data_IF_311629406347
#
_entry.id   IF_311629406347
#
_cell.length_a   1.000
_cell.length_b   1.000
_cell.length_c   1.000
_cell.angle_alpha   90.00
_cell.angle_beta   90.00
_cell.angle_gamma   90.00
#
_symmetry.space_group_name_H-M   'P 1'
#
loop_
_entity.id
_entity.type
_entity.pdbx_description
1 polymer ?
#
# COMPACT_ATOMS: atom_id res chain seq x y z
N UNK A 1 -29.74 -4.17 -11.74
CA UNK A 1 -29.33 -5.26 -12.61
C UNK A 1 -29.40 -4.91 -13.80
N UNK A 2 -29.35 -3.94 -14.96
CA UNK A 2 -29.19 -3.70 -16.13
C UNK A 2 -28.17 -3.46 -15.99
N UNK A 3 -27.72 -2.10 -15.37
CA UNK A 3 -26.93 -1.27 -15.37
C UNK A 3 -25.01 -1.57 -15.26
N UNK A 4 -25.73 -2.46 -14.13
CA UNK A 4 -24.21 -3.08 -13.55
C UNK A 4 -23.66 -4.66 -14.70
N UNK A 5 -24.32 -5.61 -15.45
CA UNK A 5 -24.29 -5.88 -16.80
C UNK A 5 -23.61 -5.18 -17.97
N UNK A 6 -24.21 -4.45 -18.19
CA UNK A 6 -23.82 -3.36 -19.27
C UNK A 6 -22.66 -3.02 -18.55
N UNK A 7 -22.07 -2.27 -17.83
CA UNK A 7 -21.24 -2.26 -16.60
C UNK A 7 -19.94 -2.72 -17.23
N UNK A 8 -20.08 -4.37 -16.71
CA UNK A 8 -19.41 -5.57 -17.15
C UNK A 8 -18.83 -5.93 -18.68
N UNK A 9 -19.77 -5.86 -19.36
CA UNK A 9 -19.62 -5.73 -20.81
C UNK A 9 -18.84 -5.12 -21.40
N UNK A 10 -18.89 -3.81 -20.98
CA UNK A 10 -18.07 -2.30 -21.36
C UNK A 10 -16.86 -2.72 -21.03
N UNK A 11 -16.59 -3.35 -20.02
CA UNK A 11 -15.13 -3.18 -19.20
C UNK A 11 -14.53 -4.75 -20.04
N UNK A 12 -15.09 -5.93 -20.20
CA UNK A 12 -14.98 -7.08 -20.96
C UNK A 12 -14.60 -6.40 -22.33
N UNK A 13 -15.27 -5.66 -22.96
CA UNK A 13 -14.82 -5.39 -24.17
C UNK A 13 -13.45 -4.54 -24.69
N UNK A 14 -13.41 -3.36 -23.36
CA UNK A 14 -12.49 -2.67 -23.23
C UNK A 14 -11.09 -3.68 -23.49
N UNK A 15 -10.61 -4.29 -21.92
CA UNK A 15 -9.82 -5.00 -22.00
C UNK A 15 -10.02 -6.33 -22.98
N UNK A 16 -11.10 -6.91 -23.93
CA UNK A 16 -10.50 -7.69 -24.56
C UNK A 16 -9.96 -7.73 -25.98
N UNK A 17 -10.39 -6.04 -26.03
CA UNK A 17 -9.53 -5.47 -27.69
C UNK A 17 -8.40 -5.05 -27.27
N UNK A 18 -7.56 -5.03 -26.25
CA UNK A 18 -6.51 -4.65 -25.84
C UNK A 18 -5.24 -5.54 -25.36
N UNK A 19 -5.85 -6.59 -24.21
CA UNK A 19 -5.15 -7.87 -23.53
C UNK A 19 -5.69 -9.06 -23.71
N UNK A 20 -4.61 -10.10 -23.91
CA UNK A 20 -4.99 -11.35 -23.73
C UNK A 20 -5.61 -11.61 -22.59
N UNK A 21 -6.82 -12.71 -22.92
CA UNK A 21 -7.28 -13.46 -21.76
C UNK A 21 -6.08 -14.14 -21.10
N UNK A 22 -5.88 -14.05 -20.04
CA UNK A 22 -5.11 -14.70 -18.74
C UNK A 22 -5.70 -16.38 -19.19
N UNK A 23 -4.09 -16.97 -19.29
CA UNK A 23 -4.37 -18.83 -19.32
C UNK A 23 -4.42 -19.11 -18.05
N UNK A 24 -5.52 -19.93 -17.91
CA UNK A 24 -5.54 -20.31 -16.47
C UNK A 24 -4.93 -21.35 -16.30
N UNK A 25 -3.70 -21.48 -16.51
CA UNK A 25 -2.64 -22.82 -16.08
C UNK A 25 -2.15 -22.92 -15.28
N UNK A 26 -3.00 -22.75 -14.13
CA UNK A 26 -2.02 -22.87 -12.53
C UNK A 26 -1.46 -24.57 -12.40
N UNK A 27 -0.40 -24.49 -13.37
CA UNK A 27 0.71 -25.61 -12.86
C UNK A 27 2.23 -25.34 -12.30
N UNK A 28 1.96 -25.24 -10.54
CA UNK A 28 3.04 -24.53 -10.18
C UNK A 28 4.47 -25.71 -11.02
N UNK A 29 5.31 -24.59 -11.25
CA UNK A 29 6.96 -24.58 -11.68
C UNK A 29 6.62 -24.63 -12.77
N UNK A 30 5.39 -24.39 -13.62
CA UNK A 30 5.14 -23.83 -15.10
C UNK A 30 4.19 -22.63 -15.10
N UNK A 31 4.88 -21.91 -15.20
CA UNK A 31 4.44 -20.43 -15.48
C UNK A 31 5.19 -18.91 -14.38
N UNK A 32 4.43 -18.07 -14.50
CA UNK A 32 5.31 -16.86 -13.83
C UNK A 32 4.74 -17.06 -12.38
N UNK A 33 6.20 -17.56 -11.75
CA UNK A 33 6.24 -17.30 -10.19
C UNK A 33 5.92 -16.33 -9.38
N UNK A 34 6.11 -15.09 -10.05
CA UNK A 34 5.85 -14.29 -9.55
C UNK A 34 4.20 -13.72 -9.39
N UNK A 35 3.53 -14.37 -9.53
CA UNK A 35 2.28 -14.48 -8.47
C UNK A 35 2.45 -15.26 -7.30
N UNK A 36 3.67 -15.60 -6.89
CA UNK A 36 3.74 -16.34 -5.35
C UNK A 36 4.55 -15.29 -4.62
N UNK A 37 4.89 -14.42 -5.44
CA UNK A 37 6.10 -12.78 -5.00
C UNK A 37 4.43 -11.91 -4.00
N UNK A 38 5.61 -11.57 -3.24
CA UNK A 38 4.81 -10.56 -2.24
C UNK A 38 4.28 -9.22 -2.68
N UNK A 39 3.97 -8.39 -2.35
CA UNK A 39 3.25 -7.44 -3.11
C UNK A 39 3.92 -5.98 -3.77
N UNK A 40 5.55 -6.69 -4.12
CA UNK A 40 6.76 -5.67 -4.36
C UNK A 40 7.39 -7.15 -5.51
N UNK A 41 7.13 -7.17 -6.70
CA UNK A 41 7.82 -7.65 -7.48
C UNK A 41 9.27 -7.28 -7.92
N UNK A 42 9.91 -8.51 -8.14
CA UNK A 42 11.22 -7.66 -8.79
C UNK A 42 11.13 -7.75 -10.15
N UNK A 43 11.79 -6.86 -10.78
CA UNK A 43 11.47 -6.21 -12.06
C UNK A 43 13.44 -6.44 -12.23
N UNK A 44 13.84 -6.74 -13.75
CA UNK A 44 15.20 -6.21 -14.11
C UNK A 44 15.09 -4.96 -15.05
N UNK A 45 13.65 -4.48 -15.19
CA UNK A 45 12.89 -3.31 -16.09
C UNK A 45 12.10 -2.65 -15.38
N UNK A 46 12.19 -2.16 -13.58
CA UNK A 46 11.62 -1.59 -13.03
C UNK A 46 10.92 0.31 -14.04
N UNK A 47 11.66 0.81 -14.45
CA UNK A 47 11.25 2.06 -15.06
C UNK A 47 10.62 1.52 -16.32
N UNK A 48 10.63 0.57 -17.15
CA UNK A 48 9.78 -0.31 -18.40
C UNK A 48 8.47 -0.64 -17.98
N UNK A 49 8.74 -1.09 -16.52
CA UNK A 49 7.15 -1.83 -15.59
C UNK A 49 5.98 -0.67 -15.82
N UNK A 50 6.92 0.60 -15.05
CA UNK A 50 6.42 1.80 -14.53
C UNK A 50 5.83 2.70 -15.84
N UNK A 51 6.42 2.66 -16.95
CA UNK A 51 6.09 3.14 -18.59
C UNK A 51 4.99 2.43 -18.98
N UNK A 52 4.71 0.69 -18.66
CA UNK A 52 3.72 0.22 -19.06
C UNK A 52 2.35 0.45 -18.19
N UNK A 53 2.70 0.36 -16.97
CA UNK A 53 1.71 0.55 -16.04
C UNK A 53 0.91 1.82 -15.94
N UNK A 54 1.86 2.91 -16.40
CA UNK A 54 1.54 4.26 -16.86
C UNK A 54 0.70 4.64 -18.04
N UNK A 55 0.95 3.84 -19.23
CA UNK A 55 0.33 3.58 -20.30
C UNK A 55 -1.24 2.61 -20.44
N UNK A 56 -0.92 1.99 -20.04
CA UNK A 56 -2.29 1.77 -18.86
C UNK A 56 -3.21 2.08 -18.76
N UNK A 57 -2.66 2.85 -17.39
CA UNK A 57 -3.62 3.88 -16.70
C UNK A 57 -3.85 4.92 -17.32
N UNK A 58 -3.20 5.62 -17.80
CA UNK A 58 -4.16 6.15 -19.10
C UNK A 58 -5.05 6.07 -19.83
N UNK A 59 -4.64 4.98 -20.67
CA UNK A 59 -6.01 4.32 -21.29
C UNK A 59 -7.11 3.55 -20.67
N UNK A 60 -6.93 3.69 -19.54
CA UNK A 60 -8.29 3.50 -18.64
C UNK A 60 -8.88 5.06 -17.76
N UNK A 61 -8.11 5.26 -18.00
CA UNK A 61 -8.37 7.47 -17.39
C UNK A 61 -9.40 7.73 -18.51
N UNK A 62 -8.46 7.56 -19.73
CA UNK A 62 -9.84 8.25 -20.68
C UNK A 62 -10.56 7.49 -21.30
N UNK A 63 -10.70 6.04 -20.81
CA UNK A 63 -12.45 4.98 -20.85
C UNK A 63 -12.86 5.63 -19.80
N UNK A 64 -12.86 6.51 -18.70
CA UNK A 64 -13.79 6.58 -17.86
C UNK A 64 -13.67 5.36 -16.27
N UNK A 65 -12.43 4.24 -16.63
CA UNK A 65 -12.10 3.32 -15.83
C UNK A 65 -10.86 3.32 -14.75
N UNK A 66 -9.92 4.31 -14.82
CA UNK A 66 -8.94 4.50 -13.85
C UNK A 66 -9.75 4.60 -12.19
N UNK A 67 -10.53 5.63 -12.17
CA UNK A 67 -11.12 6.00 -10.75
C UNK A 67 -12.36 6.19 -10.41
N UNK A 68 -13.09 4.96 -10.43
CA UNK A 68 -14.57 4.23 -10.32
C UNK A 68 -15.30 5.31 -9.69
N UNK A 69 -14.57 5.41 -8.29
CA UNK A 69 -15.66 5.96 -6.85
C UNK A 69 -14.89 7.52 -6.93
N UNK A 70 -13.94 7.84 -7.82
CA UNK A 70 -13.98 9.23 -7.21
C UNK A 70 -14.79 10.50 -8.10
N UNK A 71 -14.67 11.64 -7.76
CA UNK A 71 -15.63 12.54 -8.00
C UNK A 71 -15.54 12.60 -9.80
N UNK A 72 -16.42 13.09 -10.29
CA UNK A 72 -16.68 13.11 -11.55
C UNK A 72 -15.48 14.44 -12.32
N UNK A 73 -15.70 15.77 -11.20
CA UNK A 73 -14.66 17.11 -11.53
C UNK A 73 -13.39 16.93 -11.88
N UNK A 74 -12.77 15.52 -11.32
CA UNK A 74 -11.63 15.49 -11.50
C UNK A 74 -10.82 14.30 -12.34
N UNK A 75 -11.96 13.67 -13.23
CA UNK A 75 -11.68 12.99 -14.20
C UNK A 75 -11.99 11.67 -13.23
N UNK A 76 -13.04 11.32 -12.35
CA UNK A 76 -13.34 9.94 -11.46
C UNK A 76 -14.70 9.78 -12.16
N UNK A 77 -15.28 8.44 -12.15
CA UNK A 77 -16.44 8.19 -12.52
C UNK A 77 -17.54 8.21 -11.71
N UNK A 78 -17.67 8.43 -10.46
CA UNK A 78 -18.88 8.54 -9.23
C UNK A 78 -19.52 7.34 -8.94
N UNK A 79 -18.62 5.99 -9.30
CA UNK A 79 -19.50 4.62 -9.66
C UNK A 79 -19.54 3.81 -8.09
N UNK A 80 -20.37 2.93 -7.46
CA UNK A 80 -20.55 2.13 -6.06
C UNK A 80 -19.56 1.47 -6.05
N UNK A 81 -19.89 0.58 -5.27
CA UNK A 81 -18.72 -0.52 -4.72
C UNK A 81 -18.96 -1.67 -5.40
N UNK A 82 -20.11 -1.98 -6.02
CA UNK A 82 -20.70 -2.74 -7.09
C UNK A 82 -19.80 -2.93 -8.20
N UNK A 83 -19.74 -1.79 -8.73
CA UNK A 83 -18.74 -1.66 -9.88
C UNK A 83 -17.45 -1.70 -9.82
N UNK A 84 -16.99 -0.79 -9.03
CA UNK A 84 -15.68 -1.48 -8.23
C UNK A 84 -15.23 -3.13 -8.34
N UNK A 85 -15.97 -3.58 -7.65
CA UNK A 85 -16.33 -5.20 -7.50
C UNK A 85 -16.33 -5.82 -9.24
N UNK A 86 -17.57 -5.59 -9.70
CA UNK A 86 -17.32 -5.88 -10.94
C UNK A 86 -15.72 -5.83 -12.27
N UNK A 87 -15.58 -4.86 -11.78
CA UNK A 87 -13.84 -4.30 -12.67
C UNK A 87 -13.43 -5.06 -12.03
N UNK A 88 -12.71 -5.38 -10.83
CA UNK A 88 -11.72 -6.43 -10.71
C UNK A 88 -12.26 -7.69 -10.37
N UNK A 89 -13.05 -8.21 -10.74
CA UNK A 89 -13.78 -9.47 -11.40
C UNK A 89 -13.18 -9.50 -12.98
N UNK A 90 -13.21 -8.61 -13.31
CA UNK A 90 -13.15 -8.84 -14.88
C UNK A 90 -11.54 -8.84 -15.02
N UNK A 91 -11.08 -7.49 -15.00
CA UNK A 91 -9.82 -7.20 -14.74
C UNK A 91 -8.94 -8.54 -14.20
N UNK A 92 -9.22 -9.48 -13.48
CA UNK A 92 -8.54 -10.87 -13.13
C UNK A 92 -8.09 -11.46 -14.52
N UNK A 93 -9.43 -11.49 -15.01
CA UNK A 93 -9.38 -12.35 -16.45
C UNK A 93 -8.24 -12.43 -17.62
N UNK A 94 -7.77 -11.21 -17.73
CA UNK A 94 -6.66 -10.50 -18.67
C UNK A 94 -5.23 -10.53 -18.15
N UNK A 95 -4.54 -10.73 -18.86
CA UNK A 95 -3.09 -10.54 -18.69
C UNK A 95 -2.75 -9.13 -18.94
N UNK A 96 -2.75 -8.11 -17.37
CA UNK A 96 -2.75 -6.18 -17.77
C UNK A 96 -1.20 -6.19 -17.00
N UNK A 97 -1.15 -5.36 -17.61
CA UNK A 97 0.28 -4.42 -17.17
C UNK A 97 0.41 -4.29 -15.22
N UNK A 98 0.95 -4.40 -14.23
CA UNK A 98 1.20 -4.45 -12.92
C UNK A 98 1.03 -2.84 -12.63
N UNK A 99 0.13 -2.01 -11.70
CA UNK A 99 0.38 -0.63 -11.62
C UNK A 99 0.49 -0.68 -10.53
N UNK A 100 1.22 -1.05 -9.68
CA UNK A 100 2.11 -1.11 -8.30
C UNK A 100 2.77 -0.07 -7.68
N UNK A 101 3.53 0.55 -9.25
CA UNK A 101 4.01 1.38 -8.60
C UNK A 101 3.48 2.60 -9.15
N UNK A 102 1.85 2.64 -9.33
CA UNK A 102 1.16 4.07 -9.03
C UNK A 102 0.43 4.28 -7.85
N UNK A 103 0.36 2.97 -7.14
CA UNK A 103 -0.68 2.68 -5.75
C UNK A 103 -0.40 3.93 -5.26
N UNK A 104 0.83 4.06 -4.61
CA UNK A 104 1.31 5.09 -3.61
C UNK A 104 0.66 6.44 -4.06
N UNK A 105 0.86 6.79 -5.41
CA UNK A 105 0.10 8.03 -5.87
C UNK A 105 -1.30 8.18 -5.76
N UNK A 106 -2.16 7.33 -5.84
CA UNK A 106 -3.55 6.97 -6.06
C UNK A 106 -4.17 6.53 -4.98
N UNK A 107 -3.93 5.83 -3.62
CA UNK A 107 -4.27 5.42 -3.02
C UNK A 107 -3.94 6.06 -1.54
N UNK A 108 -2.57 6.93 -1.30
CA UNK A 108 -2.73 7.30 -0.28
C UNK A 108 -2.35 8.61 -1.02
N UNK A 109 -1.73 9.54 -1.73
CA UNK A 109 -1.60 11.09 -2.19
C UNK A 109 -2.98 11.85 -2.66
N UNK A 110 -3.58 10.85 -3.51
CA UNK A 110 -4.79 11.71 -4.12
C UNK A 110 -5.74 11.21 -2.71
N UNK A 111 -6.06 10.34 -2.04
CA UNK A 111 -7.15 10.67 -1.05
C UNK A 111 -7.01 11.98 0.00
N UNK A 112 -5.84 11.87 0.49
CA UNK A 112 -5.04 13.50 1.04
C UNK A 112 -5.38 14.89 0.03
N UNK A 113 -4.66 14.55 -1.00
CA UNK A 113 -4.84 16.03 -1.62
C UNK A 113 -6.87 16.03 -1.85
N UNK A 114 -7.41 15.36 -2.47
CA UNK A 114 -8.73 15.19 -2.17
C UNK A 114 -9.45 15.94 -1.14
N UNK A 115 -8.63 15.52 0.54
CA UNK A 115 -9.69 15.93 1.63
C UNK A 115 -9.15 17.17 1.90
N UNK A 116 -7.76 17.65 1.81
CA UNK A 116 -7.12 18.83 2.26
C UNK A 116 -6.28 19.54 1.19
N UNK A 117 -6.31 19.34 0.25
CA UNK A 117 -5.79 19.87 -0.91
C UNK A 117 -6.52 21.39 -1.30
N UNK A 118 -6.07 22.63 -1.56
CA UNK A 118 -6.92 23.57 -2.57
C UNK A 118 -7.35 23.00 -3.99
N UNK A 119 -8.23 23.95 -4.23
CA UNK A 119 -8.73 23.84 -5.59
C UNK A 119 -7.95 23.47 -6.99
N UNK A 120 -7.07 24.49 -6.50
CA UNK A 120 -5.90 24.19 -7.77
C UNK A 120 -5.07 22.91 -7.52
N UNK A 121 -4.79 22.83 -6.38
CA UNK A 121 -4.13 21.50 -6.27
C UNK A 121 -4.85 20.10 -6.74
N UNK A 122 -6.14 19.94 -5.85
CA UNK A 122 -7.04 19.00 -6.74
C UNK A 122 -7.09 19.39 -8.34
N UNK A 123 -7.31 20.33 -8.90
CA UNK A 123 -7.91 19.94 -10.49
C UNK A 123 -6.17 19.40 -11.17
N UNK A 124 -5.21 19.94 -10.60
CA UNK A 124 -3.82 19.65 -11.47
C UNK A 124 -3.40 18.50 -11.10
N UNK A 125 -3.28 18.14 -9.81
CA UNK A 125 -2.88 16.61 -8.90
C UNK A 125 -3.83 15.53 -9.29
N UNK A 126 -5.45 15.60 -9.07
CA UNK A 126 -5.66 14.51 -9.12
C UNK A 126 -5.81 13.70 -10.83
N UNK A 127 -6.30 14.31 -11.69
CA UNK A 127 -6.06 13.80 -12.73
C UNK A 127 -4.82 13.04 -13.21
N UNK A 128 -4.34 13.75 -12.22
CA UNK A 128 -2.38 13.35 -13.23
C UNK A 128 -2.38 12.41 -12.24
N UNK A 129 -2.12 12.03 -11.28
CA UNK A 129 -2.13 11.11 -10.16
C UNK A 129 -3.03 9.48 -11.14
N UNK A 130 -4.53 9.83 -11.17
CA UNK A 130 -4.76 9.11 -11.75
C UNK A 130 -4.88 8.41 -13.15
N UNK A 131 -4.39 9.48 -14.14
CA UNK A 131 -3.65 8.93 -15.19
C UNK A 131 -2.71 8.34 -15.47
N UNK A 132 -1.96 7.73 -14.35
CA UNK A 132 -0.30 7.94 -14.39
C UNK A 132 0.58 9.07 -14.72
N UNK A 133 0.34 10.34 -15.65
CA UNK A 133 1.07 11.08 -15.45
C UNK A 133 1.94 11.87 -14.79
N UNK A 134 1.66 11.54 -13.08
CA UNK A 134 2.13 11.98 -12.06
C UNK A 134 2.39 10.46 -11.45
N UNK A 135 3.40 10.25 -10.42
CA UNK A 135 3.77 9.15 -9.67
C UNK A 135 3.96 9.74 -8.75
N UNK A 136 3.50 9.23 -7.51
CA UNK A 136 3.61 9.54 -5.90
C UNK A 136 4.11 8.96 -5.09
N UNK A 137 5.21 9.36 -4.00
CA UNK A 137 5.60 8.87 -3.01
C UNK A 137 4.96 9.49 -1.39
N UNK A 138 5.19 8.56 -0.51
CA UNK A 138 5.12 8.89 0.39
C UNK A 138 6.38 9.31 1.44
N UNK A 139 7.01 10.13 2.07
CA UNK A 139 7.87 10.70 2.36
C UNK A 139 7.40 11.02 4.30
N UNK A 140 7.23 9.74 5.18
CA UNK A 140 6.73 10.05 6.67
C UNK A 140 7.74 9.90 7.48
N UNK A 141 8.52 8.13 7.20
CA UNK A 141 9.11 7.87 8.12
C UNK A 141 10.78 8.65 8.34
N UNK A 142 11.35 7.84 9.28
CA UNK A 142 12.53 8.26 9.59
C UNK A 142 13.58 7.55 10.25
N UNK A 143 14.58 7.31 9.98
CA UNK A 143 15.73 6.15 10.64
C UNK A 143 15.01 6.06 12.76
N UNK A 144 14.81 7.32 13.01
CA UNK A 144 14.25 7.18 14.39
C UNK A 144 12.69 7.50 14.78
N UNK A 145 12.11 7.74 13.85
CA UNK A 145 10.46 7.65 13.87
C UNK A 145 9.66 7.24 12.95
N UNK A 146 9.45 5.83 13.02
CA UNK A 146 8.05 4.99 12.63
C UNK A 146 7.29 5.27 13.18
N UNK A 147 7.04 3.84 13.75
CA UNK A 147 5.80 3.83 14.89
C UNK A 147 5.12 5.35 15.57
N UNK A 148 6.85 6.11 16.44
CA UNK A 148 6.03 7.38 17.27
C UNK A 148 6.63 7.98 15.48
N UNK A 149 5.73 8.57 14.63
CA UNK A 149 5.51 9.49 13.72
C UNK A 149 5.73 10.86 14.21
N UNK A 150 5.02 10.86 15.29
CA UNK A 150 4.95 12.60 15.48
C UNK A 150 6.27 13.00 16.38
N UNK A 151 7.12 11.90 16.26
CA UNK A 151 8.82 12.65 17.02
C UNK A 151 9.28 12.93 16.00
N UNK A 152 8.89 12.71 14.43
CA UNK A 152 10.10 13.22 13.42
C UNK A 152 10.82 14.43 13.30
N UNK A 153 12.03 14.44 13.28
CA UNK A 153 12.89 15.63 12.75
C UNK A 153 12.85 16.50 11.54
N UNK A 154 12.85 15.72 10.44
CA UNK A 154 12.75 16.39 9.29
C UNK A 154 12.12 17.90 9.45
N UNK A 155 12.68 18.72 9.30
CA UNK A 155 12.92 20.61 9.71
C UNK A 155 12.08 20.48 8.42
N UNK A 156 11.52 21.62 8.25
CA UNK A 156 10.60 22.97 7.71
C UNK A 156 10.92 24.21 7.87
N UNK A 157 11.71 25.30 7.39
CA UNK A 157 12.00 26.38 8.30
C UNK A 157 11.64 27.54 6.78
N UNK A 158 10.58 28.68 7.63
CA UNK A 158 10.25 29.35 7.01
C UNK A 158 11.08 30.47 6.21
N UNK A 159 10.88 30.76 4.89
CA UNK A 159 11.53 32.25 4.37
C UNK A 159 11.20 32.17 3.41
N UNK A 160 11.23 33.84 2.29
CA UNK A 160 10.63 34.35 1.42
C UNK A 160 10.17 33.59 0.62
N UNK A 161 8.72 33.52 0.65
CA UNK A 161 7.97 32.58 -0.86
C UNK A 161 7.93 31.08 -0.78
N UNK A 162 8.42 30.78 0.65
CA UNK A 162 8.38 29.12 0.96
C UNK A 162 8.86 28.85 2.27
N UNK A 163 9.66 27.30 2.22
CA UNK A 163 10.40 26.50 3.23
C UNK A 163 11.39 26.38 2.65
N UNK A 164 12.13 26.09 3.39
CA UNK A 164 13.58 25.51 3.32
C UNK A 164 13.67 24.02 4.30
N UNK A 165 13.67 22.81 3.38
CA UNK A 165 13.38 21.75 4.07
C UNK A 165 14.80 20.94 4.40
N UNK A 166 14.71 20.29 5.53
CA UNK A 166 16.58 19.70 6.06
C UNK A 166 15.64 18.11 6.64
N UNK A 167 16.65 17.17 5.81
CA UNK A 167 16.26 15.90 7.05
C UNK A 167 16.30 14.90 6.31
N UNK A 168 16.21 13.60 6.46
CA UNK A 168 15.91 12.26 6.04
C UNK A 168 14.48 11.50 6.26
N UNK A 169 14.31 10.78 5.11
CA UNK A 169 13.17 9.90 5.16
C UNK A 169 13.86 8.65 4.42
N UNK A 170 12.79 7.36 5.17
CA UNK A 170 13.30 6.12 4.84
C UNK A 170 11.70 5.19 4.67
N UNK A 171 12.33 4.41 4.25
CA UNK A 171 10.83 3.39 3.47
C UNK A 171 9.64 4.28 2.53
N UNK A 172 10.82 4.79 1.75
CA UNK A 172 9.74 5.39 0.75
C UNK A 172 9.48 4.47 -0.36
N UNK A 173 8.19 3.86 -0.63
CA UNK A 173 8.27 3.37 -1.50
C UNK A 173 8.11 3.97 -3.25
N UNK A 174 9.05 3.16 -3.81
CA UNK A 174 9.11 3.69 -5.09
C UNK A 174 9.83 5.47 -5.54
N UNK A 175 10.36 5.65 -4.43
CA UNK A 175 10.86 7.76 -4.61
C UNK A 175 11.64 7.81 -5.45
N UNK A 176 12.53 7.25 -6.00
CA UNK A 176 13.68 7.01 -7.04
C UNK A 176 12.88 7.02 -8.37
N UNK A 177 11.66 6.77 -8.73
CA UNK A 177 10.64 6.90 -9.63
C UNK A 177 9.69 8.16 -9.75
N UNK A 178 9.11 8.49 -8.45
CA UNK A 178 8.40 9.85 -8.13
C UNK A 178 8.09 11.06 -8.78
N UNK A 179 7.47 11.17 -9.20
CA UNK A 179 7.81 13.14 -9.28
C UNK A 179 7.02 13.51 -8.02
N UNK A 180 6.06 13.61 -7.15
CA UNK A 180 5.13 13.86 -6.26
C UNK A 180 5.66 13.26 -4.86
N UNK A 181 6.13 13.97 -4.12
CA UNK A 181 6.80 13.15 -2.44
C UNK A 181 5.47 13.77 -1.65
N UNK A 182 4.26 12.87 -1.02
CA UNK A 182 3.59 13.67 0.06
C UNK A 182 4.58 13.91 1.55
N UNK A 183 5.27 15.02 1.60
CA UNK A 183 6.14 15.18 2.79
C UNK A 183 5.47 15.31 4.26
N UNK A 184 5.93 14.89 5.06
CA UNK A 184 5.61 15.26 6.14
C UNK A 184 6.91 15.86 7.29
N UNK A 185 7.02 17.03 7.59
CA UNK A 185 7.69 17.80 8.38
C UNK A 185 7.40 18.58 9.45
N UNK A 186 8.36 18.77 10.46
CA UNK A 186 8.30 19.86 11.66
C UNK A 186 8.29 21.32 10.79
N UNK A 187 7.29 21.80 11.20
CA UNK A 187 7.12 23.72 11.24
C UNK A 187 7.17 24.70 12.49
N UNK A 188 6.90 23.52 13.64
CA UNK A 188 6.95 24.39 14.76
C UNK A 188 8.81 23.90 15.18
N UNK A 189 9.24 25.02 15.84
CA UNK A 189 10.42 24.85 17.03
C UNK A 189 9.88 24.24 18.14
N UNK A 190 8.76 24.23 18.76
CA UNK A 190 8.89 23.54 19.83
C UNK A 190 8.48 22.75 20.07
N UNK A 191 9.52 21.16 20.63
CA UNK A 191 9.37 19.79 20.62
C UNK A 191 8.50 19.16 21.84
N UNK A 192 7.28 20.21 22.53
CA UNK A 192 6.55 20.12 22.97
C UNK A 192 5.33 20.33 21.89
N UNK A 193 5.25 20.34 20.93
CA UNK A 193 3.71 20.45 20.01
C UNK A 193 3.93 19.66 19.35
N UNK A 194 4.86 18.39 19.21
CA UNK A 194 4.68 17.23 18.84
C UNK A 194 4.21 16.95 17.28
N UNK A 195 2.51 16.50 17.40
CA UNK A 195 2.15 15.96 16.19
C UNK A 195 0.83 17.44 16.09
N UNK A 196 1.18 18.84 16.57
CA UNK A 196 0.55 19.94 16.32
C UNK A 196 1.63 21.09 15.86
N UNK A 197 3.24 20.45 15.96
CA UNK A 197 4.02 21.01 15.13
C UNK A 197 4.57 20.59 13.51
N UNK A 198 3.65 19.91 13.36
CA UNK A 198 3.71 19.18 11.40
C UNK A 198 3.35 20.00 10.63
N UNK A 199 3.55 20.08 9.73
CA UNK A 199 2.70 20.42 8.61
C UNK A 199 3.02 19.55 7.27
N UNK A 200 2.17 19.06 6.01
CA UNK A 200 1.73 18.39 5.11
C UNK A 200 2.28 19.25 3.62
N UNK A 201 3.36 18.93 2.99
CA UNK A 201 3.59 19.40 1.45
C UNK A 201 3.75 18.30 0.28
N UNK A 202 3.41 18.98 -0.10
CA UNK A 202 3.60 18.56 -2.08
C UNK A 202 4.87 18.61 -2.59
N UNK A 203 6.09 18.03 -2.50
CA UNK A 203 7.45 18.09 -2.66
C UNK A 203 7.78 17.63 -4.24
N UNK A 204 8.45 18.86 -4.31
CA UNK A 204 8.80 17.72 -6.32
C UNK A 204 9.89 17.07 -5.54
N UNK A 205 9.81 15.91 -6.58
CA UNK A 205 11.28 14.99 -6.36
C UNK A 205 12.11 14.89 -7.11
N UNK A 206 12.44 16.33 -8.09
CA UNK A 206 13.35 16.81 -8.81
C UNK A 206 13.97 17.61 -8.13
N UNK A 207 13.54 18.37 -7.20
CA UNK A 207 13.91 19.94 -6.70
C UNK A 207 15.22 19.61 -6.40
N UNK A 208 16.11 20.36 -6.31
CA UNK A 208 18.06 20.53 -5.82
C UNK A 208 17.72 20.78 -4.17
N UNK A 209 18.65 19.29 -3.80
CA UNK A 209 18.94 18.47 -2.72
C UNK A 209 18.16 17.61 -2.34
N UNK A 210 16.94 17.33 -3.52
CA UNK A 210 16.74 15.51 -3.11
C UNK A 210 17.59 14.93 -3.01
N UNK A 211 17.82 13.99 -2.26
CA UNK A 211 18.54 13.01 -3.50
C UNK A 211 18.04 11.27 -2.74
N UNK A 212 17.82 10.45 -3.43
CA UNK A 212 16.78 8.95 -3.55
C UNK A 212 17.84 8.32 -3.78
N UNK A 213 18.15 7.33 -2.60
CA UNK A 213 18.70 5.89 -2.65
C UNK A 213 18.32 4.70 -2.32
N UNK A 214 18.13 3.72 -3.26
CA UNK A 214 17.20 2.49 -3.29
C UNK A 214 18.04 2.52 -1.85
N UNK A 215 17.56 0.93 -0.96
CA UNK A 215 17.60 0.24 -0.05
C UNK A 215 17.58 -1.54 -0.36
N UNK A 216 18.18 -1.70 -0.48
CA UNK A 216 18.35 -3.28 -0.42
C UNK A 216 17.65 -3.82 0.20
N UNK A 217 16.62 -4.57 0.29
CA UNK A 217 15.83 -5.62 1.32
C UNK A 217 16.56 -7.26 1.11
N UNK A 218 16.08 -7.57 2.58
CA UNK A 218 16.36 -9.25 2.24
C UNK A 218 15.33 -9.95 1.29
N UNK A 219 14.35 -9.32 0.88
CA UNK A 219 13.74 -10.33 -0.49
C UNK A 219 15.04 -10.44 -1.54
N UNK A 220 15.60 -9.01 -1.47
CA UNK A 220 16.91 -8.88 -2.85
C UNK A 220 16.19 -7.74 -3.37
N UNK A 221 15.11 -7.53 -3.39
CA UNK A 221 14.28 -6.27 -4.17
C UNK A 221 15.42 -4.48 -3.18
N UNK A 222 14.89 -3.57 -4.12
CA UNK A 222 15.22 -2.33 -3.80
C UNK A 222 13.91 -1.61 -3.89
N UNK A 223 12.94 -1.57 -3.56
CA UNK A 223 11.92 -0.37 -4.35
C UNK A 223 11.54 0.51 -3.02
N UNK A 224 12.19 0.12 -1.73
CA UNK A 224 12.04 1.10 -0.86
C UNK A 224 13.14 1.95 -0.50
N UNK A 225 13.33 3.25 -0.64
CA UNK A 225 13.89 4.06 -0.85
C UNK A 225 14.20 4.95 0.82
N UNK A 226 15.97 5.37 1.17
CA UNK A 226 16.15 6.68 1.52
C UNK A 226 16.02 7.88 0.69
N UNK A 227 15.15 8.89 1.26
CA UNK A 227 15.40 9.77 0.69
C UNK A 227 15.83 11.20 1.72
N UNK A 228 17.10 11.67 1.29
CA UNK A 228 17.89 12.77 1.74
C UNK A 228 17.36 13.83 1.55
N UNK A 229 16.92 15.07 1.93
CA UNK A 229 16.81 16.39 2.07
C UNK A 229 17.75 17.58 2.42
N UNK A 230 18.43 18.36 1.58
CA UNK A 230 19.53 19.17 2.04
C UNK A 230 18.96 20.38 1.15
N UNK A 231 18.69 21.59 2.22
CA UNK A 231 18.40 23.13 2.36
C UNK A 231 17.16 22.74 1.13
N UNK A 232 16.35 21.77 1.05
CA UNK A 232 15.26 21.84 -0.19
C UNK A 232 14.27 23.26 -0.30
N UNK A 233 14.22 23.95 -0.97
CA UNK A 233 13.38 24.77 -1.65
C UNK A 233 11.64 23.96 -1.81
N UNK A 234 10.64 24.44 -1.11
CA UNK A 234 9.55 24.31 -1.47
C UNK A 234 8.37 25.08 -1.09
N UNK A 235 7.79 25.41 -2.57
CA UNK A 235 7.18 27.40 -2.03
C UNK A 235 5.78 27.27 -1.34
N UNK A 236 5.37 28.12 -0.91
CA UNK A 236 3.90 28.07 0.39
C UNK A 236 2.70 27.39 -0.80
N UNK A 237 2.31 27.31 -2.28
CA UNK A 237 1.15 26.64 -2.70
C UNK A 237 1.86 25.22 -2.67
N UNK A 238 2.90 24.47 -2.13
CA UNK A 238 2.94 23.55 -2.03
C UNK A 238 2.64 22.91 -0.73
N UNK A 239 2.20 23.66 0.83
CA UNK A 239 1.59 23.17 1.58
C UNK A 239 -0.19 22.45 1.41
N UNK A 240 0.13 21.41 1.88
CA UNK A 240 -1.35 20.46 1.60
C UNK A 240 -1.93 20.81 2.97
N UNK A 241 -3.01 21.73 3.15
CA UNK A 241 -3.74 21.94 4.18
C UNK A 241 -3.49 22.97 5.02
N UNK A 242 -3.42 23.07 5.97
CA UNK A 242 -2.86 24.24 7.14
C UNK A 242 -1.51 24.16 7.63
N UNK A 243 -0.94 25.16 8.09
CA UNK A 243 0.52 25.31 8.33
C UNK A 243 0.37 24.49 10.19
N UNK A 244 1.13 23.26 10.34
CA UNK A 244 0.88 22.83 11.62
C UNK A 244 -0.51 21.89 11.84
N UNK A 245 -0.77 21.37 10.59
CA UNK A 245 -2.29 20.57 10.42
C UNK A 245 -1.68 19.70 9.79
N UNK A 246 -0.52 19.63 9.38
CA UNK A 246 -0.21 18.04 8.82
C UNK A 246 -0.41 16.78 9.56
N UNK A 247 -0.58 16.73 10.91
CA UNK A 247 -1.15 15.21 11.27
C UNK A 247 -2.72 14.98 11.04
N UNK A 248 -3.74 16.42 10.60
CA UNK A 248 -4.75 15.23 10.26
C UNK A 248 -4.69 14.86 8.55
N UNK A 249 -4.06 15.45 8.09
CA UNK A 249 -3.43 15.37 6.74
C UNK A 249 -2.99 13.54 6.76
N UNK A 250 -2.03 13.68 7.49
CA UNK A 250 -1.67 12.70 7.36
C UNK A 250 -2.06 11.19 8.22
N UNK A 251 -3.47 11.67 8.99
CA UNK A 251 -4.07 10.70 9.13
C UNK A 251 -5.36 9.76 8.09
N UNK A 252 -5.45 10.78 7.18
CA UNK A 252 -5.78 10.77 5.50
C UNK A 252 -5.38 9.33 5.24
N UNK A 253 -4.11 9.51 4.71
CA UNK A 253 -2.74 8.47 4.25
C UNK A 253 -3.33 7.65 4.77
N UNK A 254 -2.73 7.77 6.13
CA UNK A 254 -2.57 6.42 6.81
C UNK A 254 -3.89 5.11 7.33
N UNK A 255 -5.14 6.24 6.78
CA UNK A 255 -6.47 5.42 6.88
C UNK A 255 -6.65 4.76 5.58
N UNK A 256 -6.48 5.50 4.85
CA UNK A 256 -6.11 5.03 3.30
C UNK A 256 -5.36 4.29 2.91
N UNK A 257 -4.18 4.19 3.43
CA UNK A 257 -3.45 3.09 3.50
C UNK A 257 -4.17 2.13 3.95
N UNK A 258 -4.33 1.81 4.80
CA UNK A 258 -5.01 0.63 5.84
C UNK A 258 -6.27 -0.05 5.34
N UNK A 259 -6.85 0.57 4.50
CA UNK A 259 -8.33 0.58 3.72
C UNK A 259 -7.88 -0.76 2.61
N UNK A 260 -7.01 -0.29 1.64
CA UNK A 260 -6.44 -0.68 0.43
C UNK A 260 -5.58 -2.11 0.85
N UNK A 261 -4.82 -2.07 2.15
CA UNK A 261 -4.76 -3.61 2.57
C UNK A 261 -5.65 -4.62 2.82
N UNK A 262 -6.60 -4.42 3.19
CA UNK A 262 -7.82 -5.32 2.88
C UNK A 262 -8.02 -5.74 1.54
N UNK A 263 -8.35 -5.00 0.17
CA UNK A 263 -8.34 -5.41 -1.14
C UNK A 263 -7.17 -6.06 -1.39
N UNK A 264 -5.89 -5.36 -1.24
CA UNK A 264 -4.54 -5.92 -1.88
C UNK A 264 -4.31 -7.30 -1.22
N UNK A 265 -4.47 -7.34 0.28
CA UNK A 265 -4.41 -8.48 0.79
C UNK A 265 -5.34 -9.70 0.37
N UNK A 266 -6.45 -9.43 0.52
CA UNK A 266 -7.64 -10.37 -0.01
C UNK A 266 -7.16 -11.26 -1.54
N UNK A 267 -6.59 -10.69 -2.42
CA UNK A 267 -5.78 -10.61 -3.92
C UNK A 267 -4.49 -11.62 -3.62
N UNK A 268 -3.65 -11.57 -2.97
CA UNK A 268 -2.84 -11.88 -2.49
C UNK A 268 -2.99 -13.01 -1.58
N UNK A 269 -3.81 -13.59 -1.06
CA UNK A 269 -4.13 -14.44 0.05
C UNK A 269 -4.65 -15.04 -0.77
N UNK A 270 -6.31 -15.32 -1.53
CA UNK A 270 -6.14 -16.24 -2.80
C UNK A 270 -5.41 -17.02 -3.46
N UNK A 271 -4.18 -16.07 -4.11
CA UNK A 271 -3.38 -16.39 -4.64
C UNK A 271 -2.26 -17.41 -4.00
N UNK A 272 -2.10 -17.29 -2.77
CA UNK A 272 -1.40 -17.70 -2.07
C UNK A 272 -2.46 -19.47 -1.61
N UNK A 273 -3.28 -19.31 -1.32
CA UNK A 273 -4.66 -20.81 -1.45
C UNK A 273 -4.57 -21.82 -2.18
N UNK A 274 -4.71 -21.15 -3.25
CA UNK A 274 -4.64 -21.65 -4.75
C UNK A 274 -3.12 -22.73 -4.94
N UNK A 275 -1.93 -21.79 -4.85
CA UNK A 275 -0.50 -22.28 -4.85
C UNK A 275 -0.32 -22.80 -3.85
N UNK A 276 -0.77 -22.99 -2.27
CA UNK A 276 -0.64 -24.05 -1.34
C UNK A 276 -1.24 -25.05 -2.01
N UNK A 277 -2.26 -24.85 -2.00
CA UNK A 277 -3.13 -26.13 -2.73
C UNK A 277 -2.59 -27.08 -3.97
N UNK A 278 -2.05 -26.20 -4.93
CA UNK A 278 -1.17 -26.96 -6.12
C UNK A 278 0.50 -27.54 -5.47
N UNK A 279 1.17 -26.63 -4.43
CA UNK A 279 2.32 -27.25 -3.81
C UNK A 279 1.93 -29.05 -2.49
N UNK A 280 1.03 -28.76 -2.26
CA UNK A 280 0.22 -29.84 -1.67
C UNK A 280 0.28 -31.04 -2.28
N UNK A 281 -0.25 -30.91 -3.32
CA UNK A 281 -0.84 -32.15 -3.91
C UNK A 281 0.80 -32.27 -5.13
N UNK A 282 1.34 -31.42 -5.02
CA UNK A 282 2.46 -31.90 -6.01
C UNK A 282 3.80 -32.63 -5.38
N UNK A 283 3.91 -32.36 -3.36
CA UNK A 283 4.69 -33.04 -2.38
C UNK A 283 3.93 -33.72 -2.41
N UNK A 284 3.04 -34.27 -2.53
CA UNK A 284 2.38 -35.26 -1.50
C UNK A 284 1.49 -34.88 -0.16
N UNK A 285 1.85 -33.93 0.22
CA UNK A 285 1.37 -33.08 1.77
C UNK A 285 -0.37 -32.92 1.58
N UNK A 286 -0.84 -33.30 0.53
CA UNK A 286 -2.67 -32.94 0.62
C UNK A 286 -2.88 -34.44 0.85
N UNK A 287 -2.27 -35.13 1.41
CA UNK A 287 -2.87 -36.30 2.03
C UNK A 287 -2.66 -36.64 3.25
N UNK A 288 -2.05 -35.40 3.76
CA UNK A 288 -1.79 -35.37 5.26
C UNK A 288 -3.10 -34.21 5.63
N UNK A 289 -3.50 -34.94 6.76
CA UNK A 289 -4.87 -34.34 7.54
C UNK A 289 -4.69 -33.05 8.27
N UNK A 290 -3.54 -32.86 8.44
CA UNK A 290 -2.73 -31.44 9.24
C UNK A 290 -2.74 -30.72 7.94
N UNK A 291 -2.03 -31.09 7.40
CA UNK A 291 -2.09 -30.01 5.97
C UNK A 291 -3.50 -29.94 5.54
N UNK A 292 -4.35 -30.57 4.84
CA UNK A 292 -5.83 -30.21 5.16
C UNK A 292 -6.21 -29.40 5.71
N UNK A 293 -6.42 -29.41 7.41
CA UNK A 293 -7.07 -28.87 8.30
C UNK A 293 -6.39 -27.29 8.28
N UNK A 294 -5.45 -27.10 8.17
CA UNK A 294 -4.28 -25.81 8.11
C UNK A 294 -4.14 -24.71 7.09
N UNK A 295 -5.03 -25.60 5.86
CA UNK A 295 -5.14 -25.14 4.38
C UNK A 295 -7.02 -24.36 4.26
N UNK A 296 -7.55 -25.25 5.23
CA UNK A 296 -9.12 -24.91 5.23
C UNK A 296 -9.26 -23.89 6.24
N UNK A 297 -8.09 -24.02 7.35
CA UNK A 297 -8.26 -22.63 8.39
C UNK A 297 -7.96 -21.03 7.58
N UNK A 298 -7.30 -21.49 6.32
CA UNK A 298 -6.65 -20.66 5.51
C UNK A 298 -8.23 -20.07 4.68
N UNK A 299 -8.45 -21.11 4.08
CA UNK A 299 -9.70 -20.83 3.43
C UNK A 299 -10.98 -19.88 4.37
N UNK A 300 -11.46 -20.23 5.39
CA UNK A 300 -12.20 -19.51 6.22
C UNK A 300 -11.54 -18.18 6.35
N UNK A 301 -10.34 -18.54 6.95
CA UNK A 301 -9.68 -16.60 7.29
C UNK A 301 -9.92 -15.95 6.07
N UNK A 302 -9.27 -16.30 5.02
CA UNK A 302 -10.05 -15.69 3.34
C UNK A 302 -11.46 -15.33 3.29
N UNK A 303 -12.52 -16.06 4.03
CA UNK A 303 -13.68 -15.61 3.40
C UNK A 303 -14.25 -14.62 4.77
N UNK A 304 -13.73 -14.98 5.70
CA UNK A 304 -13.96 -13.94 6.78
C UNK A 304 -13.40 -12.25 6.75
N UNK A 305 -11.96 -12.70 5.75
CA UNK A 305 -11.47 -11.25 5.44
C UNK A 305 -12.14 -10.24 4.54
N UNK A 306 -13.19 -11.14 3.50
CA UNK A 306 -13.60 -10.73 2.62
C UNK A 306 -15.06 -9.87 3.32
N UNK A 307 -15.84 -10.31 4.01
CA UNK A 307 -16.97 -9.73 4.80
C UNK A 307 -16.99 -9.40 6.17
N UNK A 308 -15.27 -8.82 6.91
CA UNK A 308 -15.40 -8.33 7.62
C UNK A 308 -15.70 -6.95 7.80
N UNK A 309 -15.03 -6.20 6.46
CA UNK A 309 -15.39 -5.23 6.30
C UNK A 309 -16.69 -4.74 5.64
N UNK A 310 -17.39 -5.27 5.38
CA UNK A 310 -18.89 -5.16 5.02
C UNK A 310 -19.55 -5.22 6.75
N UNK A 311 -19.29 -5.93 7.33
CA UNK A 311 -19.76 -6.25 8.66
C UNK A 311 -19.72 -4.91 9.97
N UNK A 312 -18.12 -4.22 9.43
CA UNK A 312 -17.72 -2.92 10.08
C UNK A 312 -18.51 -1.76 9.76
N UNK A 313 -19.51 -1.65 8.56
CA UNK A 313 -20.39 -0.93 8.16
C UNK A 313 -21.42 -0.84 9.09
N UNK A 314 -21.74 -1.75 9.53
CA UNK A 314 -23.21 -1.67 10.42
C UNK A 314 -22.55 -1.93 12.29
N UNK A 315 -21.39 -1.43 12.45
CA UNK A 315 -20.62 -1.81 13.93
C UNK A 315 -21.12 -0.38 14.56
N UNK A 316 -20.90 -0.92 16.01
CA UNK A 316 -21.20 0.83 16.69
C UNK A 316 -20.09 1.56 16.09
N UNK A 317 -20.45 2.58 16.57
CA UNK A 317 -19.11 3.95 15.68
C UNK A 317 -17.92 3.88 16.78
N UNK A 318 -17.68 3.03 18.02
CA UNK A 318 -16.47 2.67 18.41
C UNK A 318 -15.39 1.70 17.64
N UNK A 319 -16.21 0.74 17.19
CA UNK A 319 -15.87 -0.50 16.71
C UNK A 319 -15.46 -0.09 14.87
N UNK A 320 -16.34 1.04 14.42
CA UNK A 320 -16.21 1.10 13.09
C UNK A 320 -14.77 2.13 13.28
N UNK A 321 -14.63 2.84 14.12
CA UNK A 321 -13.92 3.70 13.98
C UNK A 321 -12.17 3.09 14.11
N UNK A 322 -12.24 1.91 14.47
CA UNK A 322 -10.85 1.17 14.93
C UNK A 322 -10.97 -0.24 14.53
N UNK A 323 -11.94 -0.04 12.65
CA UNK A 323 -12.24 -1.19 12.14
C UNK A 323 -11.46 -1.52 10.89
N UNK A 324 -10.57 -0.71 10.50
CA UNK A 324 -9.73 -0.68 9.82
C UNK A 324 -7.97 -1.72 10.20
N UNK A 325 -8.24 -0.89 11.30
CA UNK A 325 -6.74 -1.72 12.43
C UNK A 325 -7.52 -3.21 12.50
N UNK A 326 -8.32 -3.88 12.74
CA UNK A 326 -9.09 -5.07 13.43
C UNK A 326 -8.64 -6.31 11.73
N UNK A 327 -8.66 -5.27 10.17
CA UNK A 327 -9.16 -6.02 9.50
C UNK A 327 -7.29 -6.57 9.18
N UNK A 328 -6.73 -4.99 9.07
CA UNK A 328 -5.43 -5.32 8.68
C UNK A 328 -4.52 -6.40 9.68
N UNK A 329 -4.62 -7.05 11.19
CA UNK A 329 -4.65 -7.77 11.75
C UNK A 329 -4.73 -8.91 11.68
N UNK A 330 -5.99 -9.12 11.19
CA UNK A 330 -6.36 -10.41 10.68
C UNK A 330 -6.07 -11.11 9.34
N UNK A 331 -5.54 -9.80 8.38
CA UNK A 331 -5.03 -10.21 6.98
C UNK A 331 -3.91 -10.59 7.34
N UNK A 332 -2.82 -9.91 8.16
CA UNK A 332 -1.72 -10.25 8.14
C UNK A 332 -1.36 -11.45 9.26
N UNK A 333 -1.99 -11.64 10.28
CA UNK A 333 -1.83 -13.00 10.69
C UNK A 333 -2.65 -14.43 9.65
N UNK A 334 -3.51 -13.93 8.77
CA UNK A 334 -3.92 -15.00 7.96
C UNK A 334 -3.28 -15.20 6.91
N UNK A 335 -1.92 -14.26 6.34
CA UNK A 335 -0.85 -14.03 5.72
C UNK A 335 0.36 -15.20 6.25
N UNK A 336 0.93 -14.69 6.85
CA UNK A 336 1.80 -15.50 8.24
C UNK A 336 1.37 -16.72 8.01
N UNK A 337 0.09 -17.04 8.88
CA UNK A 337 -0.41 -18.70 8.97
C UNK A 337 0.16 -19.57 7.47
N UNK A 338 -0.32 -18.86 6.50
CA UNK A 338 -0.46 -19.87 4.80
C UNK A 338 1.24 -19.88 4.52
N UNK A 339 2.22 -18.53 4.91
CA UNK A 339 3.36 -18.52 4.74
C UNK A 339 4.08 -19.58 5.46
N UNK A 340 3.97 -19.82 6.84
CA UNK A 340 3.96 -20.60 7.56
C UNK A 340 3.82 -22.26 7.45
N UNK A 341 2.76 -22.13 6.54
CA UNK A 341 2.14 -23.80 6.29
C UNK A 341 2.69 -24.24 4.74
N UNK A 342 3.71 -23.41 3.66
CA UNK A 342 4.30 -23.21 3.01
C UNK A 342 5.91 -23.78 3.57
N UNK A 343 6.33 -23.27 4.47
CA UNK A 343 7.80 -23.83 4.95
C UNK A 343 7.73 -25.12 5.78
N UNK A 344 6.27 -25.23 6.25
CA UNK A 344 6.58 -26.47 6.56
C UNK A 344 6.09 -27.72 6.10
N UNK A 345 5.85 -27.60 4.52
CA UNK A 345 5.46 -28.53 3.89
C UNK A 345 6.86 -28.55 2.73
N UNK A 346 7.57 -27.28 2.41
CA UNK A 346 8.83 -27.61 1.52
C UNK A 346 10.09 -27.42 2.71
N UNK A 347 10.52 -27.19 3.85
CA UNK A 347 11.39 -27.35 4.59
C UNK A 347 12.62 -27.07 4.24
N UNK A 348 13.87 -27.88 4.59
CA UNK A 348 14.53 -28.04 3.41
C UNK A 348 15.05 -26.70 2.10
N UNK A 349 13.73 -27.24 1.25
CA UNK A 349 13.76 -27.15 -0.46
C UNK A 349 13.51 -25.38 0.00
N UNK A 350 13.31 -24.92 0.90
CA UNK A 350 12.92 -23.34 0.75
C UNK A 350 14.21 -22.00 0.62
N UNK A 351 15.54 -23.14 1.50
CA UNK A 351 16.74 -22.22 0.85
C UNK A 351 17.05 -22.58 -0.21
N UNK A 352 16.65 -23.04 -1.34
CA UNK A 352 17.73 -23.54 -2.39
C UNK A 352 16.91 -23.07 -3.35
N UNK A 353 16.78 -22.55 -4.62
CA UNK A 353 16.24 -22.62 -5.81
C UNK A 353 16.44 -23.72 -6.50
N UNK A 354 16.64 -24.70 -6.78
CA UNK A 354 16.27 -25.91 -7.78
C UNK A 354 15.62 -26.07 -8.46
N UNK A 355 14.69 -24.92 -9.22
CA UNK A 355 14.01 -24.83 -10.65
C UNK A 355 12.84 -25.32 -10.63
N UNK A 356 12.76 -25.96 -9.27
CA UNK A 356 10.93 -27.17 -8.78
C UNK A 356 10.56 -26.44 -7.67
N UNK A 357 9.24 -26.52 -8.37
CA UNK A 357 8.37 -26.44 -7.46
C UNK A 357 7.97 -24.64 -7.24
N UNK A 358 8.83 -23.77 -7.41
CA UNK A 358 8.46 -22.47 -7.07
C UNK A 358 9.46 -22.09 -5.91
N UNK A 359 10.62 -22.94 -5.43
CA UNK A 359 10.86 -22.75 -4.16
C UNK A 359 11.16 -21.24 -3.97
N UNK A 360 12.22 -21.32 -5.00
CA UNK A 360 12.91 -19.77 -4.63
C UNK A 360 11.30 -18.28 -4.42
N UNK A 361 10.19 -18.54 -4.78
CA UNK A 361 9.04 -17.37 -5.10
C UNK A 361 8.74 -17.55 -3.74
N UNK A 362 8.54 -19.42 -2.95
CA UNK A 362 8.25 -19.43 -1.45
C UNK A 362 8.93 -18.73 -0.68
N UNK A 363 10.41 -18.62 -0.42
CA UNK A 363 11.50 -18.05 0.13
C UNK A 363 10.98 -16.56 -0.11
N UNK A 364 10.67 -15.89 -1.17
CA UNK A 364 10.20 -14.23 -1.23
C UNK A 364 9.32 -13.98 -0.62
N UNK A 365 8.33 -14.65 -0.28
CA UNK A 365 7.21 -14.52 0.21
C UNK A 365 7.42 -14.83 1.62
N UNK A 366 7.95 -15.59 1.98
CA UNK A 366 8.17 -15.90 3.63
C UNK A 366 9.17 -14.92 3.98
N UNK A 367 10.61 -13.86 3.08
CA UNK A 367 10.93 -12.61 3.64
C UNK A 367 10.21 -11.58 3.59
N UNK A 368 9.28 -11.62 2.81
CA UNK A 368 8.28 -10.79 2.82
C UNK A 368 7.13 -10.17 3.34
N UNK A 369 6.94 -11.41 4.17
CA UNK A 369 5.31 -11.14 4.72
C UNK A 369 5.32 -10.75 5.89
N UNK A 370 6.64 -10.49 6.43
CA UNK A 370 7.22 -9.75 8.11
C UNK A 370 6.98 -7.91 7.44
N UNK A 371 7.13 -7.71 6.73
CA UNK A 371 6.48 -6.07 5.89
C UNK A 371 5.57 -5.74 6.18
N UNK A 372 4.57 -6.73 5.75
CA UNK A 372 2.88 -6.26 5.94
C UNK A 372 2.60 -6.30 7.44
N UNK A 373 3.14 -6.67 8.14
CA UNK A 373 3.57 -6.59 9.88
C UNK A 373 3.66 -5.30 10.22
N UNK A 374 4.32 -4.93 9.48
CA UNK A 374 4.96 -3.15 10.12
C UNK A 374 4.57 -2.30 9.05
N UNK A 375 4.31 -2.46 8.00
CA UNK A 375 3.88 -1.33 7.32
C UNK A 375 2.42 -0.72 7.74
N UNK A 376 1.67 0.18 7.38
CA UNK A 376 0.64 0.65 7.78
C UNK A 376 0.29 0.91 9.29
N UNK A 377 1.33 1.38 9.99
CA UNK A 377 1.35 0.88 11.52
C UNK A 377 1.34 -0.71 12.06
N UNK A 378 2.13 -0.80 12.70
CA UNK A 378 2.42 -2.37 13.23
C UNK A 378 1.41 -3.03 13.43
N UNK A 379 1.85 -4.19 13.55
CA UNK A 379 0.68 -5.03 14.67
C UNK A 379 0.52 -4.62 16.12
N UNK A 380 1.62 -4.00 16.67
CA UNK A 380 1.44 -3.61 18.25
C UNK A 380 0.65 -1.96 18.12
N UNK A 381 0.92 -1.44 17.43
CA UNK A 381 0.08 -0.09 17.26
C UNK A 381 -1.26 -0.12 16.66
N UNK A 382 -1.64 -0.90 15.93
CA UNK A 382 -2.83 -1.62 15.76
C UNK A 382 -3.94 -1.71 16.74
N UNK A 383 -2.56 -2.82 17.95
CA UNK A 383 -3.61 -3.45 19.17
C UNK A 383 -3.60 -2.18 19.87
N UNK A 384 -2.91 -1.53 19.91
CA UNK A 384 -3.62 -0.21 20.56
C UNK A 384 -4.36 0.75 20.49
N UNK A 385 -4.31 1.13 18.86
CA UNK A 385 -5.51 1.47 18.63
C UNK A 385 -6.85 1.01 19.01
N UNK A 386 -7.13 -0.65 18.50
CA UNK A 386 -7.98 -1.40 18.92
C UNK A 386 -8.24 -1.19 20.56
N UNK A 387 -7.66 -1.48 21.41
CA UNK A 387 -7.28 -1.19 22.71
C UNK A 387 -8.14 0.08 23.42
N UNK A 388 -7.31 1.62 22.77
CA UNK A 388 -7.85 2.94 22.94
C UNK A 388 -8.94 3.16 22.24
N UNK A 389 -9.09 2.80 21.39
CA UNK A 389 -10.73 3.51 20.49
C UNK A 389 -11.55 2.51 20.73
N UNK A 390 -11.82 1.75 20.41
CA UNK A 390 -12.66 0.42 20.27
C UNK A 390 -13.27 -0.15 21.64
N UNK A 391 -12.34 -0.34 22.53
CA UNK A 391 -12.18 -0.92 24.02
C UNK A 391 -12.17 -0.09 25.44
N UNK A 392 -12.11 1.41 24.86
CA UNK A 392 -11.87 2.08 25.55
C UNK A 392 -11.08 2.02 26.70
N UNK A 393 -9.68 1.28 26.97
CA UNK A 393 -8.86 0.72 27.69
C UNK A 393 -7.69 2.13 27.61
N UNK A 394 -7.20 2.31 28.92
CA UNK A 394 -6.16 3.45 29.37
C UNK A 394 -5.12 3.30 28.16
N UNK A 395 -4.48 4.09 28.31
CA UNK A 395 -3.03 4.27 27.12
C UNK A 395 -2.03 4.02 28.42
N UNK A 396 -1.23 3.05 27.96
CA UNK A 396 0.18 2.58 28.08
C UNK A 396 0.77 4.02 28.83
N UNK A 397 0.97 4.03 29.53
CA UNK A 397 1.89 5.45 30.50
C UNK A 397 3.16 5.52 29.55
N UNK A 398 3.68 6.48 29.23
CA UNK A 398 5.06 6.62 28.30
C UNK A 398 6.18 7.14 29.30
N UNK A 399 7.10 5.96 29.21
CA UNK A 399 8.42 6.35 29.38
C UNK A 399 9.27 7.39 29.93
N UNK A 400 9.23 8.14 31.02
CA UNK A 400 9.88 9.41 31.21
C UNK A 400 11.07 8.65 30.67
N UNK A 401 11.61 9.91 29.21
CA UNK A 401 12.65 10.11 28.66
C UNK A 401 13.50 10.69 30.17
N UNK A 402 15.00 9.54 30.35
CA UNK A 402 15.73 10.34 30.67
C UNK A 402 16.24 10.60 30.11
N UNK A 403 16.69 12.26 30.51
CA UNK A 403 17.62 13.11 29.63
C UNK A 403 19.02 12.64 29.46
N UNK A 404 19.47 11.73 28.52
CA UNK A 404 20.87 11.48 28.12
C UNK A 404 21.43 12.61 27.73
N UNK A 405 21.33 13.65 28.92
CA UNK A 405 22.70 14.46 29.09
C UNK A 405 23.82 13.51 28.99
N UNK A 406 24.97 13.11 27.60
CA UNK A 406 26.54 12.96 28.11
C UNK A 406 26.71 12.98 26.35
#
# INVERSE_FOLDING_TARGET
VSGLAEFRSRVEAFLGARYPRRHETLRHGQGDDSLVGAAFRDSDDEAGDLRRARAYQRELFDAGLAWLSGPVEYGGAGLGAAERQAFAEVVRRYDVPDVNGLLVGQQIVAPAVLAHGSADQRARLLPALWSGELVGCQLFSEPDAGSDLASLRTRARQVDGGWRVDGQKVWSSGAHLAHVGELLARTSPDPASRSRGLTMFLLDMESPGVTVRPLRQMTGTAHFCEVFLDDVFVPDDAVLGEVGGGWAVANVSLSSERDNFGDESANLFIRLLDRLLLLGQEVGAAEDPDFRDRLADGYVRHVVNQVLPASLETATPEVATAGTSLVKLFATDADRRLVQLALDVLGPALVADTGAWGTYAWSRVLLGVHATRIAGGTDEIQRNILAERALGLPREPRPVREDRRR
#
